data_IF_321934842783
#
_entry.id   IF_321934842783
#
_cell.length_a   1.000
_cell.length_b   1.000
_cell.length_c   1.000
_cell.angle_alpha   90.00
_cell.angle_beta   90.00
_cell.angle_gamma   90.00
#
_symmetry.space_group_name_H-M   'P 1'
#
loop_
_entity.id
_entity.type
_entity.pdbx_description
1 polymer ?
#
# COMPACT_ATOMS: atom_id res chain seq x y z
N UNK A 1 -8.03 -17.99 8.79
CA UNK A 1 -7.50 -18.37 9.91
C UNK A 1 -6.79 -19.29 9.92
N UNK A 2 -7.30 -20.61 10.04
CA UNK A 2 -6.52 -21.69 9.98
C UNK A 2 -5.57 -22.07 9.49
N UNK A 3 -5.33 -21.69 8.42
CA UNK A 3 -4.12 -21.84 7.67
C UNK A 3 -2.79 -20.58 8.20
N UNK A 4 -3.27 -19.43 9.08
CA UNK A 4 -2.21 -18.52 9.45
C UNK A 4 -1.27 -19.75 10.30
N UNK A 5 -1.83 -20.61 11.37
CA UNK A 5 -0.78 -21.16 12.34
C UNK A 5 0.20 -22.53 11.53
N UNK A 6 -0.36 -22.49 10.22
CA UNK A 6 0.18 -23.47 9.44
C UNK A 6 1.20 -23.10 8.69
N UNK A 7 1.19 -21.69 8.57
CA UNK A 7 2.49 -20.69 7.42
C UNK A 7 3.17 -20.29 8.85
N UNK A 8 3.16 -19.87 9.94
CA UNK A 8 3.35 -18.85 10.33
C UNK A 8 4.67 -19.46 11.83
N UNK A 9 5.68 -18.91 11.15
CA UNK A 9 6.82 -19.32 11.99
C UNK A 9 6.29 -19.56 13.69
N UNK A 10 7.10 -20.59 14.13
CA UNK A 10 7.42 -20.31 15.47
C UNK A 10 7.98 -19.38 16.21
N UNK A 11 8.71 -18.92 15.40
CA UNK A 11 9.76 -17.86 16.08
C UNK A 11 8.86 -16.12 16.04
N UNK A 12 8.20 -16.17 15.47
CA UNK A 12 6.74 -14.58 15.65
C UNK A 12 6.35 -14.68 16.87
N UNK A 13 6.87 -13.41 17.69
CA UNK A 13 6.94 -12.74 18.53
C UNK A 13 6.14 -11.45 18.80
N UNK A 14 5.90 -10.92 17.87
CA UNK A 14 4.90 -9.29 17.16
C UNK A 14 3.91 -9.69 15.92
N UNK A 15 2.85 -9.50 15.65
CA UNK A 15 1.96 -9.04 14.81
C UNK A 15 1.58 -7.87 14.82
N UNK A 16 1.46 -6.85 13.38
CA UNK A 16 0.52 -6.25 12.95
C UNK A 16 -0.11 -6.68 11.83
N UNK A 17 -1.54 -6.57 12.64
CA UNK A 17 -2.86 -6.77 11.66
C UNK A 17 -3.70 -5.25 11.11
N UNK A 18 -3.44 -4.95 9.45
CA UNK A 18 -3.52 -4.10 8.95
C UNK A 18 -5.08 -4.15 8.36
N UNK A 19 -6.23 -3.04 8.84
CA UNK A 19 -7.52 -3.02 7.94
C UNK A 19 -7.76 -1.82 7.45
N UNK A 20 -8.37 -1.50 6.59
CA UNK A 20 -8.51 -0.83 5.70
C UNK A 20 -10.29 0.00 6.31
N UNK A 21 -10.92 -0.66 7.45
CA UNK A 21 -12.17 -0.37 7.72
C UNK A 21 -11.88 -1.28 9.73
N UNK A 22 -12.63 0.05 10.09
CA UNK A 22 -13.32 -0.13 11.53
C UNK A 22 -14.85 -0.04 11.70
N UNK A 23 -15.13 -0.82 12.21
CA UNK A 23 -16.34 -0.38 12.62
C UNK A 23 -16.72 0.49 13.74
N UNK A 24 -17.46 1.73 13.89
CA UNK A 24 -17.68 2.37 15.26
C UNK A 24 -18.09 2.02 16.59
N UNK A 25 -17.22 2.04 17.19
CA UNK A 25 -17.17 1.35 18.55
C UNK A 25 -16.31 0.19 18.60
N UNK A 26 -15.97 -0.45 17.62
CA UNK A 26 -15.17 -1.45 17.56
C UNK A 26 -14.06 -1.54 18.11
N UNK A 27 -13.21 -2.74 18.96
CA UNK A 27 -12.24 -2.68 19.83
C UNK A 27 -10.74 -2.69 18.51
N UNK A 28 -11.22 -2.85 17.51
CA UNK A 28 -10.01 -3.18 16.14
C UNK A 28 -10.84 -3.20 15.08
N UNK A 29 -10.23 -3.26 13.92
CA UNK A 29 -10.29 -3.87 12.48
C UNK A 29 -10.73 -4.95 12.53
N UNK A 30 -11.47 -5.72 11.55
CA UNK A 30 -11.98 -7.18 11.78
C UNK A 30 -10.75 -8.16 11.62
N UNK A 31 -10.08 -7.94 10.41
CA UNK A 31 -8.46 -8.84 10.89
C UNK A 31 -7.89 -8.92 12.30
N UNK A 32 -7.75 -7.16 12.58
CA UNK A 32 -6.86 -8.00 14.17
C UNK A 32 -7.97 -8.66 14.89
N UNK A 33 -9.32 -8.26 15.16
CA UNK A 33 -10.23 -9.21 16.47
C UNK A 33 -10.15 -10.89 15.68
N UNK A 34 -10.22 -11.07 14.47
CA UNK A 34 -10.06 -12.18 14.11
C UNK A 34 -8.38 -13.07 14.28
N UNK A 35 -7.76 -12.16 13.87
CA UNK A 35 -5.92 -12.66 15.17
C UNK A 35 -6.30 -12.75 16.25
N UNK A 36 -7.00 -11.85 16.87
CA UNK A 36 -6.38 -11.77 18.50
C UNK A 36 -7.57 -13.03 18.73
N UNK A 37 -8.49 -13.67 18.30
CA UNK A 37 -9.43 -14.24 18.76
C UNK A 37 -9.01 -16.19 18.06
N UNK A 38 -8.01 -15.35 17.52
CA UNK A 38 -7.49 -16.98 16.69
C UNK A 38 -6.23 -17.57 18.00
N UNK A 39 -5.94 -16.27 18.23
CA UNK A 39 -4.09 -16.70 19.38
C UNK A 39 -4.99 -16.83 20.43
N UNK A 40 -5.79 -16.59 21.03
CA UNK A 40 -7.01 -16.86 22.25
C UNK A 40 -6.28 -18.53 22.59
N UNK A 41 -6.21 -18.55 23.57
CA UNK A 41 -6.40 -20.42 23.87
C UNK A 41 -5.14 -20.85 22.94
N UNK A 42 -4.18 -20.50 22.02
CA UNK A 42 -3.63 -21.19 21.47
C UNK A 42 -2.07 -21.75 21.93
N UNK A 43 -1.82 -21.47 23.24
CA UNK A 43 -0.29 -21.46 23.60
C UNK A 43 0.77 -20.79 23.04
N UNK A 44 0.14 -19.64 22.33
CA UNK A 44 1.11 -18.72 21.62
C UNK A 44 1.83 -17.50 22.61
N UNK A 45 2.42 -17.42 23.04
CA UNK A 45 2.85 -15.55 23.32
C UNK A 45 3.40 -14.85 22.21
N UNK A 46 2.20 -14.00 22.03
CA UNK A 46 2.45 -13.35 20.64
C UNK A 46 1.55 -11.57 21.32
N UNK A 47 2.76 -10.30 20.66
CA UNK A 47 2.42 -8.96 20.81
C UNK A 47 1.36 -9.05 19.71
N UNK A 48 0.22 -8.63 19.64
CA UNK A 48 -0.71 -8.21 18.61
C UNK A 48 -1.02 -7.10 18.39
N UNK A 49 -1.12 -5.98 17.53
CA UNK A 49 -1.13 -4.60 17.43
C UNK A 49 -2.44 -4.19 16.05
N UNK A 50 -2.93 -3.69 16.24
CA UNK A 50 -3.90 -3.21 15.02
C UNK A 50 -3.29 -1.93 14.33
N UNK A 51 -3.57 -2.09 13.12
CA UNK A 51 -3.50 -0.37 12.39
C UNK A 51 -4.34 -0.72 11.15
N UNK A 52 -4.75 0.51 10.65
CA UNK A 52 -5.42 1.41 9.92
C UNK A 52 -4.11 1.64 8.59
N UNK A 53 -4.80 1.39 7.37
CA UNK A 53 -4.28 2.05 5.95
C UNK A 53 -4.88 2.41 5.27
N UNK A 54 -4.52 2.67 3.84
CA UNK A 54 -5.64 3.15 3.01
C UNK A 54 -6.89 3.95 2.84
N UNK A 55 -6.80 4.25 4.05
CA UNK A 55 -7.73 5.79 4.81
C UNK A 55 -7.52 7.00 3.42
N UNK A 56 -9.07 7.24 3.28
CA UNK A 56 -9.35 8.10 2.51
C UNK A 56 -8.42 8.04 0.70
N UNK A 57 -9.12 6.48 0.14
CA UNK A 57 -8.15 6.09 -0.49
C UNK A 57 -6.88 6.14 -0.79
N UNK A 58 -6.07 6.48 -0.20
CA UNK A 58 -4.48 6.28 -0.61
C UNK A 58 -4.10 5.94 -0.92
N UNK A 59 -2.94 5.41 -1.36
CA UNK A 59 -2.22 4.73 -1.94
C UNK A 59 -1.44 3.86 -0.47
N UNK A 60 -0.65 2.58 -0.52
CA UNK A 60 0.34 2.25 0.65
C UNK A 60 1.46 1.41 0.14
N UNK A 61 2.29 2.27 0.15
CA UNK A 61 3.52 2.37 -0.32
C UNK A 61 4.57 1.46 0.72
N UNK A 62 5.79 1.28 0.19
CA UNK A 62 6.75 0.44 0.79
C UNK A 62 7.40 1.25 2.23
N UNK A 63 7.54 2.35 2.35
CA UNK A 63 7.85 3.54 3.27
C UNK A 63 6.80 3.39 4.40
N UNK A 64 5.75 3.37 4.06
CA UNK A 64 4.51 2.80 5.41
C UNK A 64 4.41 1.72 6.12
N UNK A 65 4.94 0.48 4.90
CA UNK A 65 5.22 -0.93 5.42
C UNK A 65 6.22 -0.86 6.22
N UNK A 66 7.41 -0.40 6.09
CA UNK A 66 8.61 0.16 7.27
C UNK A 66 8.28 0.32 8.24
N UNK A 67 7.51 1.55 8.64
CA UNK A 67 7.25 2.11 9.38
C UNK A 67 6.46 0.98 10.47
N UNK A 68 5.42 0.53 9.88
CA UNK A 68 5.01 -0.68 10.84
C UNK A 68 6.09 -1.74 11.24
N UNK A 69 6.83 -2.01 10.59
CA UNK A 69 7.66 -2.79 11.21
C UNK A 69 8.54 -2.45 12.03
N UNK A 70 8.99 -1.12 11.88
CA UNK A 70 9.46 -0.28 13.11
C UNK A 70 8.66 -0.09 14.28
N UNK A 71 7.30 0.24 14.16
CA UNK A 71 6.72 0.48 15.22
C UNK A 71 6.46 -1.04 16.27
N UNK A 72 6.51 -2.34 15.32
CA UNK A 72 6.89 -3.17 15.55
C UNK A 72 7.90 -4.07 16.86
N UNK A 73 9.05 -3.61 16.09
CA UNK A 73 10.13 -3.50 16.69
C UNK A 73 10.55 -2.44 17.77
N UNK A 74 9.69 -1.78 18.54
CA UNK A 74 9.72 -1.10 19.27
C UNK A 74 9.37 -2.16 21.01
N UNK A 75 9.70 -1.57 22.25
CA UNK A 75 9.96 -2.41 23.18
C UNK A 75 7.87 -2.70 23.44
N UNK A 76 7.13 -1.25 23.25
CA UNK A 76 6.14 -0.96 23.40
C UNK A 76 5.47 -0.53 22.20
N UNK A 77 5.11 -1.44 21.00
CA UNK A 77 4.52 -1.36 19.62
C UNK A 77 3.02 0.04 20.55
N UNK A 78 3.30 0.48 19.47
CA UNK A 78 1.95 1.28 19.16
C UNK A 78 0.91 0.43 18.86
N UNK A 79 -0.57 0.46 19.56
CA UNK A 79 -1.77 -0.37 18.83
C UNK A 79 -2.89 0.59 18.48
N UNK A 80 -3.79 0.31 17.68
CA UNK A 80 -4.72 0.72 17.18
C UNK A 80 -4.28 2.36 15.82
N UNK A 81 -2.79 2.06 15.42
CA UNK A 81 -2.78 3.05 14.66
C UNK A 81 -2.83 3.08 13.68
N UNK A 82 -2.99 4.56 12.87
CA UNK A 82 -2.95 4.64 11.54
C UNK A 82 -1.92 5.45 10.55
N UNK A 83 -1.77 4.36 9.49
CA UNK A 83 -0.51 4.92 8.77
C UNK A 83 -1.21 5.41 7.15
N UNK A 84 0.13 6.65 6.56
CA UNK A 84 -0.35 6.86 5.39
C UNK A 84 -0.90 8.69 5.62
N UNK A 85 -1.85 8.71 6.79
CA UNK A 85 -2.69 10.01 7.12
C UNK A 85 -1.82 10.68 8.18
N UNK A 86 -2.18 11.72 8.21
CA UNK A 86 -1.57 12.64 9.98
C UNK A 86 -3.38 12.74 11.07
N UNK A 87 -2.73 11.80 11.70
CA UNK A 87 -4.15 11.53 12.75
C UNK A 87 -4.02 12.86 13.48
N UNK A 88 -4.47 14.32 13.60
CA UNK A 88 -4.40 15.27 14.71
C UNK A 88 -4.81 15.33 15.89
N UNK A 89 -5.94 14.46 16.11
CA UNK A 89 -6.60 14.11 17.27
C UNK A 89 -6.82 13.40 18.30
N UNK A 90 -6.35 12.25 17.74
CA UNK A 90 -5.76 11.08 18.15
C UNK A 90 -4.49 10.65 18.81
N UNK A 91 -3.87 11.55 17.56
CA UNK A 91 -2.11 11.25 17.51
C UNK A 91 -1.56 9.86 17.29
N UNK A 92 -2.63 8.34 17.12
CA UNK A 92 -1.94 7.30 16.67
C UNK A 92 -1.36 6.92 14.91
N UNK A 93 -1.04 8.17 13.82
CA UNK A 93 -0.13 8.36 13.07
C UNK A 93 1.04 7.51 13.22
N UNK A 94 1.22 7.08 12.98
CA UNK A 94 2.77 6.39 12.75
C UNK A 94 3.82 7.38 11.68
N UNK A 95 5.11 7.96 12.34
CA UNK A 95 6.07 8.37 11.62
C UNK A 95 6.70 7.86 10.61
N UNK A 96 6.58 8.61 9.07
CA UNK A 96 7.24 7.95 7.90
C UNK A 96 8.58 7.76 8.17
N UNK A 97 9.69 7.40 7.88
CA UNK A 97 11.13 7.65 7.79
C UNK A 97 10.85 8.15 5.94
N UNK A 98 12.52 7.64 5.89
CA UNK A 98 13.27 8.22 4.09
C UNK A 98 12.04 7.45 3.12
N UNK A 99 11.18 7.87 2.30
CA UNK A 99 10.98 7.45 1.08
C UNK A 99 11.57 6.41 0.68
N UNK A 100 11.10 5.46 0.34
CA UNK A 100 11.83 3.84 -0.25
C UNK A 100 11.43 3.81 -1.71
N UNK A 101 12.22 3.44 -1.98
CA UNK A 101 11.85 2.95 -4.02
C UNK A 101 12.94 1.81 -4.05
N UNK A 102 11.53 0.82 -4.09
CA UNK A 102 12.11 -0.99 -3.92
C UNK A 102 12.89 -1.15 -5.43
N UNK A 103 12.40 -0.63 -6.73
CA UNK A 103 12.87 -1.03 -7.82
C UNK A 103 14.51 -0.48 -8.55
N UNK A 104 15.10 0.56 -7.42
CA UNK A 104 16.62 1.14 -7.68
C UNK A 104 15.95 2.51 -8.47
N UNK A 105 17.60 2.92 -8.36
CA UNK A 105 17.11 4.59 -8.87
C UNK A 105 17.44 4.75 -9.80
N UNK A 106 16.97 4.32 -11.03
CA UNK A 106 16.86 4.29 -12.61
C UNK A 106 15.79 4.60 -12.98
N UNK A 107 14.49 4.50 -12.21
CA UNK A 107 13.44 4.98 -13.21
C UNK A 107 12.99 6.45 -13.57
N UNK A 108 12.28 6.02 -15.04
CA UNK A 108 11.54 7.37 -15.50
C UNK A 108 10.11 7.61 -15.08
N UNK A 109 10.01 8.50 -14.42
CA UNK A 109 8.55 8.34 -14.25
C UNK A 109 7.32 9.85 -15.03
N UNK A 110 6.47 9.64 -15.53
CA UNK A 110 5.83 10.60 -15.98
C UNK A 110 4.32 10.55 -15.92
N UNK A 111 3.82 11.74 -15.54
CA UNK A 111 2.32 11.92 -15.61
C UNK A 111 1.78 12.73 -16.45
N UNK A 112 0.62 11.95 -17.26
CA UNK A 112 0.21 13.04 -18.17
C UNK A 112 -1.59 13.41 -17.52
N UNK A 113 -1.64 14.40 -17.81
CA UNK A 113 -3.15 14.76 -17.56
C UNK A 113 -3.98 14.83 -18.62
N UNK A 114 -4.93 14.68 -19.33
CA UNK A 114 -5.72 14.60 -20.23
C UNK A 114 -7.44 14.41 -19.82
N UNK A 115 -8.36 14.73 -21.12
CA UNK A 115 -9.58 14.91 -20.53
C UNK A 115 -10.14 13.84 -21.51
N UNK A 116 -11.20 13.16 -20.79
CA UNK A 116 -11.65 11.87 -21.57
C UNK A 116 -12.57 12.59 -23.18
N UNK A 117 -11.99 11.66 -23.85
CA UNK A 117 -12.20 11.69 -25.24
C UNK A 117 -11.59 12.48 -26.12
N UNK A 118 -10.53 12.92 -25.01
CA UNK A 118 -8.90 14.06 -26.45
C UNK A 118 -8.20 13.06 -26.68
N UNK A 119 -7.77 11.64 -26.82
CA UNK A 119 -7.03 10.65 -26.87
C UNK A 119 -5.40 10.35 -26.33
N UNK A 120 -5.30 11.38 -25.39
CA UNK A 120 -4.27 11.22 -24.59
C UNK A 120 -3.93 9.83 -23.74
N UNK A 121 -4.98 8.96 -23.31
CA UNK A 121 -5.11 7.26 -22.95
C UNK A 121 -4.83 6.78 -24.13
N UNK A 122 -5.04 6.68 -24.65
CA UNK A 122 -4.92 5.97 -26.30
C UNK A 122 -3.30 6.12 -26.68
N UNK A 123 -3.13 7.56 -26.57
CA UNK A 123 -1.84 7.90 -26.78
C UNK A 123 -0.58 7.59 -25.89
N UNK A 124 -0.74 7.25 -24.98
CA UNK A 124 -0.05 6.80 -23.77
C UNK A 124 0.16 5.22 -23.85
N UNK A 125 -1.54 4.68 -23.76
CA UNK A 125 -1.24 3.06 -24.28
C UNK A 125 0.04 3.25 -25.37
N UNK A 126 -0.69 3.43 -26.45
CA UNK A 126 0.50 3.35 -27.89
C UNK A 126 1.78 3.54 -27.27
N UNK A 127 2.41 4.38 -26.34
CA UNK A 127 3.70 4.81 -25.74
C UNK A 127 4.64 3.84 -25.42
N UNK A 128 3.87 2.84 -24.35
CA UNK A 128 4.00 2.14 -23.49
C UNK A 128 4.60 0.78 -24.47
N UNK A 129 3.54 0.28 -25.51
CA UNK A 129 3.58 -0.83 -26.48
C UNK A 129 4.84 -0.63 -27.24
N UNK A 130 4.87 0.84 -27.67
CA UNK A 130 6.59 0.59 -29.00
C UNK A 130 7.66 0.74 -27.87
N UNK A 131 7.35 1.38 -26.72
CA UNK A 131 8.89 1.07 -25.50
C UNK A 131 8.98 -0.03 -25.15
N UNK A 132 7.74 -1.18 -24.83
CA UNK A 132 8.19 -2.51 -24.65
C UNK A 132 8.59 -3.39 -26.05
N UNK A 133 8.06 -3.07 -26.95
CA UNK A 133 8.01 -3.67 -28.07
C UNK A 133 9.48 -3.67 -28.95
N UNK A 134 9.99 -2.16 -28.68
CA UNK A 134 10.82 -1.56 -29.92
C UNK A 134 12.24 -1.55 -28.99
N UNK A 135 12.86 -1.47 -27.72
CA UNK A 135 13.21 -0.99 -26.77
C UNK A 135 13.86 -2.03 -25.54
N UNK A 136 14.91 -2.66 -24.94
CA UNK A 136 15.13 -3.28 -23.92
C UNK A 136 14.80 -2.73 -23.15
N UNK A 137 13.69 -1.32 -22.34
CA UNK A 137 13.35 -0.86 -21.70
C UNK A 137 11.89 -2.17 -21.28
N UNK A 138 11.78 -2.06 -19.71
CA UNK A 138 10.27 -2.41 -19.78
C UNK A 138 9.76 -1.10 -18.41
N UNK A 139 8.44 -0.94 -19.55
CA UNK A 139 7.39 0.39 -19.26
C UNK A 139 6.02 -0.60 -18.53
N UNK A 140 5.92 0.01 -17.56
CA UNK A 140 4.12 0.09 -16.88
C UNK A 140 3.22 1.41 -16.72
N UNK A 141 2.10 1.30 -17.42
CA UNK A 141 1.44 2.12 -17.01
C UNK A 141 0.12 2.37 -16.11
N UNK A 142 -0.25 3.13 -15.33
CA UNK A 142 -1.98 2.58 -14.37
C UNK A 142 -2.49 4.24 -15.00
N UNK A 143 -4.12 4.10 -15.09
CA UNK A 143 -4.83 4.94 -15.97
C UNK A 143 -5.77 5.49 -14.53
N UNK A 144 -5.88 6.90 -14.16
CA UNK A 144 -6.95 7.04 -13.66
C UNK A 144 -8.29 7.84 -14.35
N UNK A 145 -9.30 7.52 -13.91
CA UNK A 145 -10.22 8.11 -14.66
C UNK A 145 -11.41 8.86 -13.40
N UNK A 146 -12.12 10.03 -14.17
CA UNK A 146 -12.90 10.48 -13.38
C UNK A 146 -14.16 9.49 -13.31
N UNK A 147 -15.05 9.88 -12.20
CA UNK A 147 -16.69 9.11 -12.56
C UNK A 147 -17.46 9.72 -13.03
N UNK A 148 -17.16 11.01 -13.92
CA UNK A 148 -17.28 11.87 -14.90
C UNK A 148 -17.37 11.34 -16.20
N UNK A 149 -18.21 10.67 -17.10
CA UNK A 149 -18.00 9.83 -18.34
C UNK A 149 -17.62 11.13 -19.63
N UNK A 150 -18.03 11.98 -19.51
CA UNK A 150 -17.39 12.68 -20.41
C UNK A 150 -17.00 14.29 -20.34
N UNK A 151 -15.90 14.57 -20.85
CA UNK A 151 -14.82 15.32 -20.47
C UNK A 151 -14.22 15.45 -18.75
N UNK A 152 -13.75 14.39 -18.34
CA UNK A 152 -13.60 14.22 -17.18
C UNK A 152 -12.04 13.54 -16.84
N UNK A 153 -11.48 14.37 -15.77
CA UNK A 153 -9.99 14.65 -15.88
C UNK A 153 -9.60 12.86 -16.04
N UNK A 154 -8.86 12.64 -17.34
CA UNK A 154 -7.75 11.00 -16.68
C UNK A 154 -6.31 11.77 -16.41
N UNK A 155 -5.97 11.09 -15.36
CA UNK A 155 -4.45 10.65 -15.23
C UNK A 155 -3.79 9.38 -15.73
N UNK A 156 -2.98 9.68 -16.44
CA UNK A 156 -1.66 8.29 -17.30
C UNK A 156 -0.41 8.60 -16.46
N UNK A 157 -0.01 7.49 -15.50
CA UNK A 157 1.33 7.68 -15.16
C UNK A 157 1.84 5.83 -15.86
N UNK A 158 3.46 6.45 -16.12
CA UNK A 158 3.99 5.91 -17.24
C UNK A 158 5.15 5.63 -16.06
N UNK A 159 6.01 4.48 -16.49
CA UNK A 159 7.35 4.26 -15.94
C UNK A 159 7.81 3.81 -16.85
N UNK A 160 8.99 3.78 -17.09
CA UNK A 160 10.29 3.37 -17.65
C UNK A 160 11.46 2.55 -17.17
N UNK A 161 11.98 1.92 -17.12
CA UNK A 161 13.39 1.05 -16.34
C UNK A 161 13.92 0.45 -17.22
N UNK A 162 15.21 -0.05 -16.67
CA UNK A 162 16.72 -0.86 -17.31
C UNK A 162 16.58 -2.35 -17.07
N UNK A 163 15.68 -2.20 -15.83
CA UNK A 163 15.51 -3.38 -14.96
C UNK A 163 13.50 -3.91 -15.23
N UNK A 164 13.36 -4.74 -15.03
CA UNK A 164 11.70 -5.36 -14.31
C UNK A 164 11.45 -4.52 -13.50
N UNK A 165 10.00 -3.92 -13.40
CA UNK A 165 9.20 -2.93 -12.95
C UNK A 165 8.75 -3.66 -11.95
N UNK A 166 8.85 -4.37 -10.81
CA UNK A 166 8.09 -5.23 -9.77
C UNK A 166 7.08 -4.63 -8.42
N UNK A 167 7.22 -3.10 -8.47
CA UNK A 167 6.27 -1.89 -7.79
C UNK A 167 4.96 -1.91 -8.28
N UNK A 168 3.66 -2.05 -7.69
CA UNK A 168 2.73 -1.36 -8.63
C UNK A 168 2.63 0.19 -8.25
N UNK A 169 3.46 0.74 -7.10
CA UNK A 169 3.25 1.93 -6.72
C UNK A 169 3.78 3.47 -7.98
N UNK A 170 3.36 4.18 -7.86
CA UNK A 170 3.50 5.60 -8.65
C UNK A 170 3.92 6.76 -8.18
#
# INVERSE_FOLDING_TARGET
IKHLFAVLPATVKKIAALDRCKEMGANGGPLYQDICTAFTGSGREVTIVGGRYGLSSKDTDPTQIIAVFDNLAKAEPKNDFTIGITDDVTYLSLPLGETVYPDGARQMSFKFWGLGGDGTVGANKNTIDIINSYTPKYGQAYFEYDAKKSFGVTISHLRFSDSPIRSSYF
#
